data_IF_302663429177
#
_entry.id   IF_302663429177
#
_cell.length_a   1.000
_cell.length_b   1.000
_cell.length_c   1.000
_cell.angle_alpha   90.00
_cell.angle_beta   90.00
_cell.angle_gamma   90.00
#
_symmetry.space_group_name_H-M   'P 1'
#
loop_
_entity.id
_entity.type
_entity.pdbx_description
1 polymer ?
#
# COMPACT_ATOMS: atom_id res chain seq x y z
N UNK A 1 29.95 -114.06 -3.06
CA UNK A 1 30.89 -114.15 -1.71
C UNK A 1 31.35 -112.70 -1.87
N UNK A 2 31.57 -112.04 -0.66
CA UNK A 2 32.12 -111.07 0.07
C UNK A 2 31.22 -110.05 -0.21
N UNK A 3 30.88 -109.72 1.62
CA UNK A 3 30.25 -108.36 1.94
C UNK A 3 31.13 -107.34 1.84
N UNK A 4 31.30 -106.14 1.66
CA UNK A 4 32.24 -105.21 2.69
C UNK A 4 30.98 -104.40 2.74
N UNK A 5 31.21 -103.45 4.17
CA UNK A 5 30.44 -102.90 5.11
C UNK A 5 30.91 -101.48 4.46
N UNK A 6 29.66 -100.61 4.40
CA UNK A 6 29.28 -99.38 3.71
C UNK A 6 28.93 -98.25 4.77
N UNK A 7 29.45 -98.44 6.48
CA UNK A 7 28.87 -98.06 7.79
C UNK A 7 29.70 -96.33 7.64
N UNK A 8 31.28 -96.18 7.97
CA UNK A 8 31.58 -95.16 8.07
C UNK A 8 31.64 -94.02 7.76
N UNK A 9 31.01 -94.09 5.76
CA UNK A 9 30.93 -92.79 5.40
C UNK A 9 29.69 -92.01 5.93
N UNK A 10 28.54 -92.58 6.33
CA UNK A 10 27.64 -92.02 6.27
C UNK A 10 27.10 -91.12 7.43
N UNK A 11 28.20 -91.87 8.54
CA UNK A 11 28.21 -90.77 10.15
C UNK A 11 28.88 -90.22 9.98
N UNK A 12 30.12 -89.41 9.02
CA UNK A 12 30.96 -88.68 8.76
C UNK A 12 29.92 -87.17 7.83
N UNK A 13 29.16 -87.79 6.93
CA UNK A 13 28.07 -86.80 6.55
C UNK A 13 26.88 -86.10 7.54
N UNK A 14 26.59 -86.77 8.25
CA UNK A 14 25.84 -86.37 8.88
C UNK A 14 26.68 -85.09 10.31
N UNK A 15 27.56 -85.64 10.84
CA UNK A 15 28.45 -84.41 11.56
C UNK A 15 28.63 -83.20 10.47
N UNK A 16 29.54 -83.19 9.71
CA UNK A 16 29.25 -82.48 8.40
C UNK A 16 28.17 -81.26 8.17
N UNK A 17 26.69 -81.79 8.69
CA UNK A 17 25.61 -81.03 8.16
C UNK A 17 25.47 -80.79 9.09
N UNK A 18 25.47 -81.18 9.99
CA UNK A 18 25.15 -80.59 11.77
C UNK A 18 25.94 -79.47 12.16
N UNK A 19 27.37 -79.27 11.53
CA UNK A 19 28.01 -78.44 11.37
C UNK A 19 28.10 -77.44 11.22
N UNK A 20 27.20 -77.43 9.63
CA UNK A 20 26.93 -75.67 8.64
C UNK A 20 25.42 -75.64 9.31
N UNK A 21 24.66 -76.04 9.79
CA UNK A 21 23.58 -75.44 10.79
C UNK A 21 23.62 -74.71 12.10
N UNK A 22 24.99 -74.89 12.50
CA UNK A 22 25.27 -74.11 13.75
C UNK A 22 25.51 -72.68 13.28
N UNK A 23 26.27 -72.12 12.15
CA UNK A 23 26.68 -70.74 11.76
C UNK A 23 26.14 -69.94 11.52
N UNK A 24 24.53 -70.55 10.78
CA UNK A 24 23.80 -69.06 11.61
C UNK A 24 23.23 -68.53 12.80
N UNK A 25 24.68 -68.16 13.79
CA UNK A 25 25.00 -66.47 14.48
C UNK A 25 23.68 -65.63 13.85
N UNK A 26 22.90 -65.10 14.75
CA UNK A 26 21.81 -64.16 14.74
C UNK A 26 22.70 -63.01 15.05
N UNK A 27 23.14 -62.23 13.71
CA UNK A 27 23.95 -61.28 13.40
C UNK A 27 23.22 -59.91 14.25
N UNK A 28 23.85 -59.91 15.24
CA UNK A 28 24.11 -58.71 15.96
C UNK A 28 23.77 -57.54 15.14
N UNK A 29 22.39 -56.80 15.28
CA UNK A 29 22.11 -56.02 14.52
C UNK A 29 23.00 -54.53 14.71
N UNK A 30 23.69 -54.06 13.99
CA UNK A 30 24.62 -52.72 13.86
C UNK A 30 23.64 -51.99 14.42
N UNK A 31 24.26 -51.07 15.62
CA UNK A 31 23.39 -50.20 16.28
C UNK A 31 23.03 -48.63 15.18
N UNK A 32 22.01 -48.71 15.66
CA UNK A 32 21.29 -47.91 14.56
C UNK A 32 21.74 -46.61 14.42
N UNK A 33 22.19 -45.81 13.01
CA UNK A 33 23.00 -44.87 13.32
C UNK A 33 22.35 -43.50 14.08
N UNK A 34 23.13 -43.08 14.66
CA UNK A 34 22.25 -42.19 15.46
C UNK A 34 22.59 -40.45 14.23
N UNK A 35 21.34 -40.25 14.19
CA UNK A 35 21.09 -39.39 13.15
C UNK A 35 21.12 -37.62 13.83
N UNK A 36 22.05 -36.95 12.93
CA UNK A 36 21.98 -35.34 13.44
C UNK A 36 20.46 -34.90 13.05
N UNK A 37 19.55 -34.09 14.16
CA UNK A 37 18.02 -33.73 13.80
C UNK A 37 18.89 -32.25 14.34
N UNK A 38 18.07 -31.19 13.64
CA UNK A 38 17.85 -29.37 13.86
C UNK A 38 16.91 -29.50 14.68
N UNK A 39 16.73 -29.18 16.41
CA UNK A 39 15.78 -28.51 17.70
C UNK A 39 15.19 -27.31 17.22
N UNK A 40 14.15 -27.36 17.29
CA UNK A 40 13.84 -25.87 16.96
C UNK A 40 13.19 -26.03 19.30
N UNK A 41 13.30 -24.76 19.18
CA UNK A 41 12.48 -24.47 21.04
C UNK A 41 11.67 -23.89 20.51
N UNK A 42 10.28 -24.97 21.64
CA UNK A 42 8.89 -24.43 21.60
C UNK A 42 9.08 -22.65 22.27
N UNK A 43 9.34 -21.40 21.70
CA UNK A 43 8.75 -20.33 21.87
C UNK A 43 7.18 -19.61 22.21
N UNK A 44 7.39 -18.81 22.88
CA UNK A 44 5.77 -17.86 22.50
C UNK A 44 6.29 -16.49 21.81
N UNK A 45 5.98 -16.74 20.71
CA UNK A 45 5.68 -16.08 19.32
C UNK A 45 4.35 -15.80 19.25
N UNK A 46 4.06 -14.15 18.81
CA UNK A 46 3.34 -13.31 18.91
C UNK A 46 2.54 -13.95 17.03
N UNK A 47 0.82 -14.61 17.47
CA UNK A 47 0.66 -14.77 15.53
C UNK A 47 0.34 -13.63 15.46
N UNK A 48 2.00 -13.44 14.58
CA UNK A 48 1.57 -12.46 13.00
C UNK A 48 1.71 -12.85 11.94
N UNK A 49 0.24 -13.22 11.71
CA UNK A 49 -0.52 -14.01 10.35
C UNK A 49 -1.18 -12.28 10.33
N UNK A 50 -0.36 -11.53 10.17
CA UNK A 50 -1.06 -10.32 9.49
C UNK A 50 -1.31 -10.44 8.23
N UNK A 51 -2.40 -10.30 7.89
CA UNK A 51 -2.87 -10.70 6.39
C UNK A 51 -2.71 -9.30 5.86
N UNK A 52 -1.31 -9.18 4.41
CA UNK A 52 -0.93 -8.09 3.79
C UNK A 52 -1.66 -8.59 2.71
N UNK A 53 -1.85 -6.82 2.32
CA UNK A 53 -2.60 -6.76 0.90
C UNK A 53 -1.66 -5.57 -0.11
N UNK A 54 -1.33 -5.67 -1.65
CA UNK A 54 -0.86 -5.34 -2.09
C UNK A 54 -1.85 -4.04 -2.27
N UNK A 55 -1.18 -2.94 -2.31
CA UNK A 55 -1.60 -1.37 -2.75
C UNK A 55 -0.82 -0.49 -3.71
N UNK A 56 -1.41 0.39 -3.70
CA UNK A 56 -0.76 1.87 -4.17
C UNK A 56 -0.93 3.10 -3.21
N UNK A 57 0.34 4.26 -3.90
CA UNK A 57 -0.25 5.54 -3.37
C UNK A 57 -0.68 6.15 -4.16
N UNK A 58 -2.52 6.85 -3.69
CA UNK A 58 -2.69 7.91 -4.85
C UNK A 58 -3.11 9.13 -4.03
N UNK A 59 -2.75 10.14 -4.69
CA UNK A 59 -4.02 11.41 -4.06
C UNK A 59 -4.85 11.07 -4.06
N UNK A 60 -5.47 12.20 -2.82
CA UNK A 60 -6.87 11.65 -2.46
C UNK A 60 -7.72 12.42 -3.10
N UNK A 61 -7.75 13.46 -3.89
CA UNK A 61 -8.10 14.01 -4.91
C UNK A 61 -7.23 14.10 -6.09
N UNK A 62 -8.40 13.39 -7.10
CA UNK A 62 -7.69 13.56 -8.52
C UNK A 62 -8.54 14.23 -9.65
N UNK A 63 -7.93 15.47 -10.29
CA UNK A 63 -8.98 16.07 -11.24
C UNK A 63 -8.44 16.06 -12.39
N UNK A 64 -9.60 15.14 -13.43
CA UNK A 64 -9.32 14.94 -14.71
C UNK A 64 -9.84 16.42 -15.46
N UNK A 65 -8.97 17.44 -15.82
CA UNK A 65 -9.10 18.48 -16.32
C UNK A 65 -9.62 18.23 -18.06
N UNK A 66 -10.59 18.91 -18.45
CA UNK A 66 -10.79 19.33 -19.86
C UNK A 66 -11.23 20.42 -20.30
N UNK A 67 -11.42 20.88 -21.53
CA UNK A 67 -12.05 22.01 -22.03
C UNK A 67 -13.44 22.31 -22.08
N UNK A 68 -13.65 23.23 -22.10
CA UNK A 68 -15.31 23.55 -21.46
C UNK A 68 -16.41 23.77 -23.05
N UNK A 69 -14.99 24.08 -24.02
CA UNK A 69 -15.33 24.13 -25.14
C UNK A 69 -14.50 23.20 -26.45
N UNK A 70 -15.35 23.05 -27.45
CA UNK A 70 -14.94 21.99 -28.34
C UNK A 70 -13.88 23.32 -29.16
N UNK A 71 -12.55 22.36 -29.64
CA UNK A 71 -11.35 22.78 -30.55
C UNK A 71 -10.22 21.97 -31.06
N UNK A 72 -9.73 23.06 -31.19
CA UNK A 72 -8.04 22.11 -31.73
C UNK A 72 -7.27 22.51 -30.61
N UNK A 73 -6.91 21.84 -29.70
CA UNK A 73 -5.56 22.01 -29.30
C UNK A 73 -3.94 22.74 -30.02
N UNK A 74 -3.62 23.84 -29.71
CA UNK A 74 -2.80 24.81 -30.76
C UNK A 74 -1.43 24.61 -29.90
N UNK A 75 -1.15 24.35 -28.06
CA UNK A 75 -0.17 24.36 -27.19
C UNK A 75 -0.80 23.44 -25.85
N UNK A 76 0.21 22.84 -25.21
CA UNK A 76 0.42 22.19 -24.18
C UNK A 76 1.73 22.70 -23.55
N UNK A 77 1.15 23.26 -21.87
CA UNK A 77 2.26 24.37 -21.53
C UNK A 77 3.04 23.42 -20.24
N UNK A 78 2.26 22.38 -20.04
CA UNK A 78 2.86 21.26 -18.83
C UNK A 78 2.91 20.02 -18.89
N UNK A 79 4.24 19.06 -18.47
CA UNK A 79 4.73 17.94 -19.00
C UNK A 79 4.45 17.21 -17.94
N UNK A 80 4.59 15.79 -18.13
CA UNK A 80 4.06 14.68 -17.15
C UNK A 80 4.87 14.88 -15.97
N UNK A 81 4.37 14.78 -14.53
CA UNK A 81 4.99 14.74 -13.46
C UNK A 81 5.72 16.34 -13.17
N UNK A 82 5.28 17.39 -13.88
CA UNK A 82 5.18 18.62 -13.31
C UNK A 82 4.59 19.09 -12.18
N UNK A 83 4.73 20.01 -11.36
CA UNK A 83 4.15 20.83 -10.63
C UNK A 83 3.85 21.95 -10.87
N UNK A 84 2.00 21.92 -10.98
CA UNK A 84 1.07 22.89 -11.32
C UNK A 84 0.54 23.70 -10.13
N UNK A 85 0.08 25.16 -10.12
CA UNK A 85 -0.48 25.56 -9.44
C UNK A 85 -1.83 26.12 -10.11
N UNK A 86 -2.73 26.79 -8.61
CA UNK A 86 -4.06 27.06 -9.03
C UNK A 86 -3.85 28.11 -10.02
N UNK A 87 -4.64 27.87 -11.09
CA UNK A 87 -4.88 28.73 -12.26
C UNK A 87 -3.66 29.04 -13.40
N UNK A 88 -2.75 28.11 -13.47
CA UNK A 88 -1.87 28.00 -14.21
C UNK A 88 -2.44 27.37 -15.49
N UNK A 89 -2.25 28.00 -16.68
CA UNK A 89 -2.58 27.60 -17.70
C UNK A 89 -1.70 26.06 -18.39
N UNK A 90 -2.56 25.82 -18.70
CA UNK A 90 -2.29 24.14 -18.68
C UNK A 90 -2.11 23.03 -20.76
N UNK A 91 -3.34 24.03 -20.79
CA UNK A 91 -3.15 23.85 -22.49
C UNK A 91 -3.91 25.18 -23.32
N UNK A 92 -3.85 25.26 -24.44
CA UNK A 92 -4.86 25.75 -24.80
C UNK A 92 -5.42 25.40 -26.20
N UNK A 93 -6.76 26.23 -26.53
CA UNK A 93 -7.36 25.81 -28.06
C UNK A 93 -6.91 26.69 -28.84
N UNK A 94 -7.44 26.81 -30.15
CA UNK A 94 -7.44 27.86 -31.57
C UNK A 94 -8.88 28.80 -30.83
N UNK A 95 -8.41 29.57 -30.59
CA UNK A 95 -9.08 30.86 -29.77
C UNK A 95 -9.71 31.74 -30.67
N UNK A 96 -9.57 31.52 -32.12
CA UNK A 96 -9.81 32.90 -33.20
C UNK A 96 -10.76 33.16 -33.35
N UNK A 97 -11.87 31.92 -33.24
CA UNK A 97 -13.48 32.33 -33.70
C UNK A 97 -14.36 32.26 -32.56
N UNK A 98 -13.10 31.95 -31.00
CA UNK A 98 -13.98 32.36 -30.00
C UNK A 98 -14.12 34.10 -29.44
N UNK A 99 -12.60 34.69 -30.19
CA UNK A 99 -12.54 36.03 -29.77
C UNK A 99 -13.18 36.96 -31.22
N UNK A 100 -13.64 36.37 -31.96
CA UNK A 100 -14.33 37.26 -33.16
C UNK A 100 -15.81 37.19 -32.50
N UNK A 101 -16.34 36.12 -32.14
CA UNK A 101 -17.65 36.25 -31.39
C UNK A 101 -17.86 36.93 -30.50
N UNK A 102 -16.20 37.57 -29.59
CA UNK A 102 -16.37 38.36 -28.13
C UNK A 102 -16.54 39.40 -28.84
N UNK A 103 -15.90 39.73 -29.82
CA UNK A 103 -15.22 41.42 -30.64
C UNK A 103 -17.12 41.77 -31.55
N UNK A 104 -17.74 40.90 -31.86
CA UNK A 104 -18.80 41.10 -32.40
C UNK A 104 -20.04 41.32 -31.26
N UNK A 105 -20.21 40.69 -30.13
CA UNK A 105 -20.48 40.95 -29.21
C UNK A 105 -20.50 42.33 -28.31
N UNK A 106 -19.28 42.58 -27.98
CA UNK A 106 -18.44 44.04 -27.60
C UNK A 106 -18.85 45.19 -28.63
N UNK A 107 -18.94 44.91 -30.11
CA UNK A 107 -19.48 46.10 -30.58
C UNK A 107 -21.11 46.13 -30.66
N UNK A 108 -21.89 44.89 -30.59
CA UNK A 108 -23.21 45.05 -30.32
C UNK A 108 -23.38 45.66 -28.91
N UNK A 109 -22.33 45.76 -27.68
CA UNK A 109 -22.93 46.53 -26.68
C UNK A 109 -22.49 47.68 -26.91
N UNK A 110 -21.41 48.02 -27.60
CA UNK A 110 -21.06 49.71 -28.02
C UNK A 110 -22.11 50.42 -28.37
N UNK A 111 -23.04 49.64 -29.12
CA UNK A 111 -24.36 50.35 -30.10
C UNK A 111 -25.52 50.31 -29.32
N UNK A 112 -25.43 49.17 -28.23
CA UNK A 112 -26.90 49.61 -27.30
C UNK A 112 -26.67 50.48 -26.26
N UNK A 113 -24.95 50.88 -26.07
CA UNK A 113 -25.12 51.75 -24.82
C UNK A 113 -25.04 53.06 -25.67
N UNK A 114 -24.65 53.20 -26.61
CA UNK A 114 -25.44 54.58 -27.37
C UNK A 114 -26.40 55.47 -27.62
N UNK A 115 -27.45 53.61 -28.25
CA UNK A 115 -28.91 54.18 -28.12
C UNK A 115 -29.53 54.13 -26.66
N UNK A 116 -29.11 54.00 -25.78
CA UNK A 116 -29.73 53.66 -24.55
C UNK A 116 -29.07 55.34 -24.20
N UNK A 117 -27.98 56.02 -23.96
CA UNK A 117 -27.24 57.27 -23.73
C UNK A 117 -28.42 58.40 -24.37
N UNK A 118 -28.63 58.24 -26.20
CA UNK A 118 -29.66 59.17 -26.42
C UNK A 118 -31.10 59.26 -26.45
N UNK A 119 -31.68 57.80 -25.83
CA UNK A 119 -32.74 57.68 -25.19
C UNK A 119 -32.72 58.52 -23.67
N UNK A 120 -31.81 58.22 -23.19
CA UNK A 120 -31.71 58.98 -21.48
C UNK A 120 -31.91 60.38 -21.58
N UNK A 121 -30.84 61.49 -22.28
CA UNK A 121 -30.44 62.50 -22.75
C UNK A 121 -32.08 63.42 -23.35
N UNK A 122 -32.74 62.32 -24.48
CA UNK A 122 -34.03 62.89 -24.74
C UNK A 122 -35.11 62.46 -23.78
N UNK A 123 -35.65 61.75 -22.75
CA UNK A 123 -35.72 61.72 -22.00
C UNK A 123 -35.68 62.74 -20.36
N UNK A 124 -34.28 62.93 -20.50
CA UNK A 124 -33.73 64.14 -19.51
C UNK A 124 -34.40 65.48 -20.05
N UNK A 125 -34.29 65.86 -21.42
CA UNK A 125 -34.55 67.08 -22.17
C UNK A 125 -36.03 66.82 -21.96
N UNK A 126 -37.11 66.00 -22.36
CA UNK A 126 -38.52 66.42 -22.37
C UNK A 126 -38.84 66.18 -20.89
N UNK A 127 -38.37 65.83 -19.97
CA UNK A 127 -38.73 66.28 -18.87
C UNK A 127 -38.94 67.28 -18.24
N UNK A 128 -37.60 68.12 -18.47
CA UNK A 128 -37.90 69.31 -18.93
C UNK A 128 -38.75 70.17 -18.87
N UNK A 129 -38.97 70.18 -20.94
CA UNK A 129 -40.00 70.50 -21.34
C UNK A 129 -41.67 70.23 -20.56
N UNK A 130 -41.69 68.64 -20.11
CA UNK A 130 -43.10 68.45 -19.51
C UNK A 130 -43.04 69.29 -17.92
N UNK A 131 -42.37 69.42 -17.34
CA UNK A 131 -42.43 70.32 -16.36
C UNK A 131 -42.46 72.02 -16.62
N UNK A 132 -42.22 72.36 -17.55
CA UNK A 132 -42.70 74.18 -18.11
C UNK A 132 -44.15 73.59 -18.73
N UNK A 133 -44.77 72.22 -19.10
CA UNK A 133 -46.18 72.14 -19.20
C UNK A 133 -45.79 72.85 -21.21
N UNK A 134 -44.87 72.42 -21.68
CA UNK A 134 -44.34 72.56 -23.06
C UNK A 134 -45.30 71.25 -24.12
N UNK A 135 -45.11 69.86 -23.44
CA UNK A 135 -45.73 68.61 -24.02
C UNK A 135 -46.35 67.80 -22.80
N UNK A 136 -47.28 67.12 -23.47
CA UNK A 136 -48.29 66.22 -23.12
C UNK A 136 -47.45 65.18 -21.94
N UNK A 137 -48.63 64.54 -21.10
CA UNK A 137 -48.20 63.52 -20.30
C UNK A 137 -47.64 62.00 -21.03
N UNK A 138 -48.87 62.01 -22.26
CA UNK A 138 -48.27 61.12 -23.08
C UNK A 138 -47.17 60.53 -23.95
N UNK A 139 -46.70 62.19 -24.36
CA UNK A 139 -45.36 62.17 -25.12
C UNK A 139 -44.39 62.23 -23.88
N UNK A 140 -44.74 62.78 -23.06
CA UNK A 140 -43.32 62.27 -21.81
C UNK A 140 -43.15 60.22 -21.62
N UNK A 141 -44.51 59.69 -21.23
CA UNK A 141 -44.44 58.36 -20.92
C UNK A 141 -43.91 57.69 -22.15
N UNK A 142 -44.15 57.89 -23.71
CA UNK A 142 -43.49 57.40 -24.51
C UNK A 142 -41.98 57.42 -24.56
N UNK A 143 -41.34 58.45 -24.12
CA UNK A 143 -39.52 58.78 -24.23
C UNK A 143 -39.56 57.76 -23.08
N UNK A 144 -40.11 58.10 -21.82
CA UNK A 144 -39.91 56.73 -20.61
C UNK A 144 -39.67 55.59 -21.28
N UNK A 145 -40.91 55.16 -21.98
CA UNK A 145 -40.71 53.80 -22.69
C UNK A 145 -39.61 53.54 -23.29
N UNK A 146 -39.33 54.53 -24.34
CA UNK A 146 -37.87 54.11 -25.26
C UNK A 146 -36.99 54.08 -24.08
N UNK A 147 -36.63 54.97 -23.29
CA UNK A 147 -35.73 54.75 -22.78
C UNK A 147 -35.53 53.28 -21.35
N UNK A 148 -36.82 52.92 -21.35
CA UNK A 148 -36.80 51.74 -20.50
C UNK A 148 -36.63 50.16 -21.74
N UNK A 149 -37.14 50.72 -23.02
CA UNK A 149 -36.67 49.69 -23.80
C UNK A 149 -34.78 49.54 -24.26
N UNK A 150 -34.62 50.93 -24.56
CA UNK A 150 -32.94 51.05 -24.65
C UNK A 150 -32.27 50.43 -23.76
N UNK A 151 -32.42 50.32 -22.37
CA UNK A 151 -32.08 50.12 -21.00
C UNK A 151 -32.28 48.41 -20.98
N UNK A 152 -33.20 47.77 -21.42
CA UNK A 152 -33.51 46.56 -21.36
C UNK A 152 -32.67 45.73 -22.55
N UNK A 153 -32.56 46.51 -24.03
CA UNK A 153 -31.45 46.09 -24.83
C UNK A 153 -29.74 46.52 -24.67
N UNK A 154 -29.63 47.46 -23.76
CA UNK A 154 -28.14 47.38 -23.14
C UNK A 154 -27.81 46.26 -22.45
N UNK A 155 -29.09 45.68 -21.55
CA UNK A 155 -28.89 45.01 -20.44
C UNK A 155 -28.39 43.23 -20.99
N UNK A 156 -29.80 43.20 -22.37
CA UNK A 156 -29.31 41.98 -23.55
C UNK A 156 -27.81 41.91 -23.69
N UNK A 157 -27.38 43.04 -24.31
CA UNK A 157 -26.47 42.97 -25.54
C UNK A 157 -25.00 42.65 -24.00
N UNK A 158 -25.24 43.51 -23.12
CA UNK A 158 -24.29 42.96 -21.68
C UNK A 158 -23.97 41.38 -21.40
N UNK A 159 -25.26 40.65 -21.28
CA UNK A 159 -25.31 39.56 -20.85
C UNK A 159 -24.09 38.33 -21.91
N UNK A 160 -24.92 38.89 -23.55
CA UNK A 160 -24.42 38.49 -24.52
C UNK A 160 -22.92 38.35 -24.70
N UNK A 161 -22.22 39.66 -24.37
CA UNK A 161 -20.54 39.75 -24.29
C UNK A 161 -20.06 39.10 -23.48
N UNK A 162 -20.91 38.52 -21.86
CA UNK A 162 -20.56 37.94 -20.91
C UNK A 162 -20.52 36.38 -21.06
N UNK A 163 -21.42 35.84 -21.99
CA UNK A 163 -21.76 34.76 -22.68
C UNK A 163 -20.46 34.41 -23.50
N UNK A 164 -20.42 35.64 -24.31
CA UNK A 164 -19.14 35.05 -25.62
C UNK A 164 -17.62 35.41 -24.59
N UNK A 165 -17.42 36.30 -23.85
CA UNK A 165 -16.27 36.35 -22.88
C UNK A 165 -16.10 35.15 -22.40
N UNK A 166 -17.11 34.08 -21.59
CA UNK A 166 -16.45 33.09 -21.03
C UNK A 166 -16.45 31.86 -21.88
N UNK A 167 -17.04 31.93 -23.19
CA UNK A 167 -16.73 30.80 -24.48
C UNK A 167 -15.37 30.79 -24.58
N UNK A 168 -14.38 32.29 -24.91
CA UNK A 168 -13.02 33.00 -25.34
C UNK A 168 -12.46 32.51 -23.77
N UNK A 169 -12.90 32.89 -22.79
CA UNK A 169 -12.15 32.15 -21.66
C UNK A 169 -11.40 30.44 -21.76
N UNK A 170 -12.89 29.98 -22.01
CA UNK A 170 -13.04 28.42 -21.65
C UNK A 170 -11.82 27.94 -22.52
N UNK A 171 -11.16 28.60 -23.98
CA UNK A 171 -9.89 28.26 -24.61
C UNK A 171 -9.06 27.85 -23.83
N UNK A 172 -8.87 28.13 -23.15
CA UNK A 172 -7.40 28.16 -22.42
C UNK A 172 -8.18 27.36 -20.60
N UNK A 173 -7.34 26.19 -20.85
CA UNK A 173 -7.32 25.55 -19.64
C UNK A 173 -6.64 25.10 -18.31
N UNK A 174 -7.20 25.22 -17.64
CA UNK A 174 -6.36 26.19 -16.02
C UNK A 174 -6.38 24.96 -15.16
N UNK A 175 -5.39 24.94 -14.39
CA UNK A 175 -5.81 24.00 -13.23
C UNK A 175 -6.58 24.63 -12.16
N UNK A 176 -7.21 23.55 -11.54
CA UNK A 176 -8.29 24.02 -10.37
C UNK A 176 -7.25 23.62 -8.75
N UNK A 177 -6.53 23.43 -8.94
CA UNK A 177 -6.16 23.06 -7.46
C UNK A 177 -4.10 22.96 -7.92
N UNK A 178 -3.29 23.36 -6.55
CA UNK A 178 -2.02 23.34 -6.93
C UNK A 178 -1.97 21.33 -6.64
N UNK A 179 -0.86 20.67 -7.66
CA UNK A 179 -0.60 19.90 -7.42
C UNK A 179 0.08 18.96 -9.05
N UNK A 180 0.63 17.63 -9.27
CA UNK A 180 1.69 16.94 -9.87
C UNK A 180 1.04 16.78 -11.12
N UNK A 181 0.93 16.44 -12.27
CA UNK A 181 0.69 16.69 -13.54
C UNK A 181 1.08 14.56 -13.67
N UNK A 182 -0.45 14.14 -13.48
CA UNK A 182 -0.10 12.51 -13.33
C UNK A 182 -0.19 11.32 -14.77
N UNK A 183 -1.18 12.32 -15.54
CA UNK A 183 -1.11 12.16 -17.03
C UNK A 183 -1.51 13.37 -17.89
N UNK A 184 -1.24 13.03 -19.55
CA UNK A 184 -1.39 13.44 -20.41
C UNK A 184 -2.47 12.75 -21.15
N UNK A 185 -3.72 13.09 -21.55
CA UNK A 185 -4.37 12.36 -22.57
C UNK A 185 -4.91 13.01 -23.90
N UNK A 186 -4.16 14.02 -23.90
CA UNK A 186 -4.45 14.76 -25.64
C UNK A 186 -2.89 15.70 -25.94
N UNK A 187 -2.92 15.59 -26.84
CA UNK A 187 -1.72 16.26 -27.47
C UNK A 187 -2.14 17.53 -28.29
N UNK A 188 -1.04 18.62 -28.84
CA UNK A 188 -1.06 19.70 -29.60
C UNK A 188 -1.62 18.87 -30.81
N UNK A 189 -2.35 19.33 -31.69
CA UNK A 189 -2.88 19.33 -32.87
C UNK A 189 -3.90 18.61 -32.88
N UNK A 190 -4.84 17.56 -31.67
CA UNK A 190 -5.67 16.87 -31.49
C UNK A 190 -7.23 18.30 -32.11
N UNK A 191 -8.14 17.55 -31.80
CA UNK A 191 -9.35 18.32 -31.90
C UNK A 191 -10.24 17.54 -30.82
N UNK A 192 -10.62 18.05 -29.50
CA UNK A 192 -11.03 17.64 -28.88
C UNK A 192 -12.95 18.42 -28.76
N UNK A 193 -13.58 17.94 -28.07
CA UNK A 193 -14.58 17.79 -27.81
C UNK A 193 -15.13 18.21 -26.42
N UNK A 194 -16.13 18.99 -25.83
CA UNK A 194 -16.58 19.85 -24.65
C UNK A 194 -15.80 18.52 -23.41
N UNK A 195 -15.55 18.53 -22.67
CA UNK A 195 -15.56 17.58 -21.48
C UNK A 195 -14.43 16.43 -21.98
N UNK A 196 -14.15 16.50 -22.63
CA UNK A 196 -12.98 15.45 -22.75
C UNK A 196 -11.62 15.67 -22.29
N UNK A 197 -11.06 14.70 -21.00
CA UNK A 197 -9.95 14.78 -20.54
C UNK A 197 -9.04 14.86 -21.40
N UNK A 198 -7.94 15.93 -20.93
CA UNK A 198 -6.78 16.44 -21.37
C UNK A 198 -5.61 16.48 -20.73
N UNK A 199 -5.65 16.72 -19.38
CA UNK A 199 -4.80 16.77 -18.49
C UNK A 199 -5.16 15.90 -17.26
N UNK A 200 -4.43 15.25 -16.35
CA UNK A 200 -5.18 14.72 -14.91
C UNK A 200 -3.62 14.84 -14.21
N UNK A 201 -4.59 15.73 -13.06
CA UNK A 201 -3.49 16.36 -11.92
C UNK A 201 -3.82 15.39 -10.52
N UNK A 202 -2.93 15.08 -10.08
CA UNK A 202 -3.09 14.66 -8.58
C UNK A 202 -2.47 16.01 -8.02
N UNK A 203 -4.02 16.35 -6.85
CA UNK A 203 -3.91 17.43 -5.90
C UNK A 203 -3.24 17.47 -4.48
N UNK A 204 -1.97 18.30 -4.76
CA UNK A 204 -1.35 18.14 -3.26
C UNK A 204 -2.57 17.93 -1.94
N UNK A 205 -0.93 17.42 -0.99
CA UNK A 205 -1.31 17.01 0.50
C UNK A 205 -2.28 15.32 1.04
N UNK A 206 -2.91 15.30 1.10
CA UNK A 206 -3.96 13.95 1.70
C UNK A 206 -3.42 13.28 0.57
N UNK A 207 -2.97 11.42 0.99
CA UNK A 207 -2.42 10.53 0.20
C UNK A 207 -3.31 9.25 1.16
N UNK A 208 -4.03 8.58 0.32
CA UNK A 208 -4.63 6.92 0.27
C UNK A 208 -3.69 5.89 -0.02
N UNK A 209 -3.41 5.07 0.47
CA UNK A 209 -3.43 3.95 0.07
C UNK A 209 -4.06 3.10 -0.50
N UNK A 210 -4.37 2.69 -1.82
CA UNK A 210 -5.48 2.17 -2.29
C UNK A 210 -5.29 0.75 -2.48
N UNK A 211 -5.80 -0.16 -1.89
CA UNK A 211 -5.67 -1.74 -2.13
C UNK A 211 -7.05 -2.55 -2.14
N UNK A 212 -7.04 -3.82 -2.84
CA UNK A 212 -8.19 -4.70 -3.20
C UNK A 212 -8.49 -6.02 -1.88
N UNK A 213 -9.69 -5.91 -1.81
CA UNK A 213 -9.97 -6.71 -0.50
C UNK A 213 -10.87 -7.88 -1.33
N UNK A 214 -10.42 -9.27 -1.36
CA UNK A 214 -11.10 -10.04 -1.56
C UNK A 214 -12.46 -10.45 -1.13
N UNK A 215 -14.05 -10.67 -1.33
CA UNK A 215 -15.24 -10.71 -1.03
C UNK A 215 -14.82 -11.46 0.30
N UNK A 216 -14.66 -12.29 0.35
CA UNK A 216 -14.73 -13.19 1.86
C UNK A 216 -14.27 -12.67 3.16
N UNK A 217 -13.31 -11.28 3.08
CA UNK A 217 -12.68 -10.54 3.63
C UNK A 217 -13.14 -9.47 3.72
N UNK A 218 -14.15 -8.92 3.20
CA UNK A 218 -14.97 -7.58 3.43
C UNK A 218 -15.43 -7.13 4.11
N UNK A 219 -15.98 -8.31 5.13
CA UNK A 219 -16.71 -8.28 6.03
C UNK A 219 -15.55 -7.65 7.35
N UNK A 220 -14.76 -8.23 7.29
CA UNK A 220 -13.43 -7.73 8.26
C UNK A 220 -12.79 -6.38 8.18
N UNK A 221 -13.35 -5.70 7.24
CA UNK A 221 -12.58 -4.57 7.24
C UNK A 221 -13.57 -3.17 7.16
N UNK A 222 -13.52 -1.89 7.98
CA UNK A 222 -14.72 -1.47 8.31
C UNK A 222 -14.04 0.37 8.12
N UNK A 223 -15.07 0.77 7.51
CA UNK A 223 -14.69 2.54 7.84
C UNK A 223 -14.09 2.50 9.13
N UNK A 224 -13.18 3.37 9.81
CA UNK A 224 -12.35 3.95 10.70
C UNK A 224 -11.76 3.06 11.19
N UNK A 225 -11.22 1.56 11.12
CA UNK A 225 -10.44 1.11 11.37
C UNK A 225 -8.94 1.06 11.13
N UNK A 226 -7.92 1.21 11.92
CA UNK A 226 -6.66 1.50 11.77
C UNK A 226 -5.95 0.25 10.91
N UNK A 227 -4.98 0.75 10.06
CA UNK A 227 -3.78 0.07 8.99
C UNK A 227 -2.83 0.86 9.18
N UNK A 228 -1.57 -0.55 8.79
CA UNK A 228 -0.36 0.10 8.90
C UNK A 228 -0.02 -0.64 7.54
N UNK A 229 1.02 0.22 7.16
CA UNK A 229 1.47 0.65 5.89
C UNK A 229 2.90 0.50 5.27
N UNK A 230 3.28 -0.80 4.46
CA UNK A 230 4.65 -0.27 4.57
C UNK A 230 5.05 -0.19 3.06
N UNK A 231 5.92 1.39 2.85
CA UNK A 231 6.42 0.77 1.25
C UNK A 231 7.13 -0.11 1.09
N UNK A 232 7.01 -0.55 -0.05
CA UNK A 232 7.92 -1.39 -1.05
C UNK A 232 9.55 -1.03 -0.66
N UNK A 233 9.65 0.09 -1.01
CA UNK A 233 11.29 0.45 -1.36
C UNK A 233 11.73 0.82 0.04
N UNK A 234 10.85 0.62 1.57
CA UNK A 234 11.80 0.38 2.47
C UNK A 234 10.80 -0.59 3.18
N UNK A 235 10.92 -1.38 3.33
CA UNK A 235 10.60 -2.40 4.58
C UNK A 235 10.63 -2.06 5.89
N UNK A 236 11.75 -1.70 6.73
CA UNK A 236 11.82 -0.71 7.47
C UNK A 236 10.94 -0.14 8.54
N UNK A 237 10.08 0.73 7.27
CA UNK A 237 9.16 1.96 7.87
C UNK A 237 7.62 1.37 7.67
N UNK A 238 7.37 1.73 9.28
CA UNK A 238 6.17 1.88 8.87
C UNK A 238 4.92 3.11 9.04
N UNK A 239 3.80 3.43 8.32
CA UNK A 239 3.21 4.27 8.20
C UNK A 239 1.80 3.95 8.84
N UNK A 240 1.45 4.58 9.71
CA UNK A 240 0.19 4.51 10.05
C UNK A 240 -0.82 5.15 9.56
N UNK A 241 -2.13 4.53 9.07
CA UNK A 241 -3.39 4.82 8.04
C UNK A 241 -4.98 4.23 8.94
N UNK A 242 -5.74 4.78 8.30
CA UNK A 242 -7.19 4.66 8.76
C UNK A 242 -7.89 4.19 7.46
N UNK A 243 -8.29 3.76 7.41
CA UNK A 243 -9.47 2.91 6.67
C UNK A 243 -10.88 4.02 6.25
N UNK A 244 -10.96 4.77 5.37
CA UNK A 244 -11.49 5.56 5.28
C UNK A 244 -12.71 5.64 4.58
N UNK A 245 -13.09 4.90 3.42
CA UNK A 245 -13.79 4.35 2.34
C UNK A 245 -13.34 2.41 2.04
N UNK A 246 -14.37 1.81 2.06
CA UNK A 246 -14.68 0.48 1.42
C UNK A 246 -15.68 0.60 0.14
N UNK A 247 -15.38 -0.17 -0.78
CA UNK A 247 -16.23 0.54 -2.29
C UNK A 247 -17.62 -0.50 -1.60
N UNK A 248 -18.74 0.18 -2.50
CA UNK A 248 -19.88 -1.11 -2.11
C UNK A 248 -20.02 -2.10 -3.04
N UNK A 249 -19.68 -1.75 -4.23
CA UNK A 249 -19.55 -2.79 -5.31
C UNK A 249 -17.91 -3.55 -5.55
N UNK A 250 -18.17 -5.16 -5.84
CA UNK A 250 -17.08 -5.56 -5.94
C UNK A 250 -16.84 -4.90 -7.60
N UNK A 251 -15.28 -4.96 -7.54
CA UNK A 251 -14.84 -5.07 -9.10
C UNK A 251 -15.45 -6.35 -9.80
N UNK A 252 -15.88 -6.86 -11.47
CA UNK A 252 -16.80 -8.08 -11.46
C UNK A 252 -15.59 -8.20 -12.40
N UNK A 253 -14.83 -8.01 -12.40
CA UNK A 253 -13.31 -8.76 -13.33
C UNK A 253 -12.34 -9.53 -12.18
N UNK A 254 -12.41 -9.02 -10.88
CA UNK A 254 -11.45 -9.58 -10.24
C UNK A 254 -11.96 -9.89 -8.57
N UNK A 255 -13.32 -9.89 -8.49
CA UNK A 255 -14.23 -9.86 -7.76
C UNK A 255 -13.49 -9.35 -6.29
N UNK A 256 -13.27 -8.02 -6.37
CA UNK A 256 -12.22 -7.61 -5.05
C UNK A 256 -13.16 -6.29 -5.13
N UNK A 257 -12.89 -5.84 -3.46
CA UNK A 257 -13.43 -4.50 -2.98
C UNK A 257 -12.37 -3.90 -2.68
N UNK A 258 -12.74 -2.30 -3.43
CA UNK A 258 -11.40 -1.34 -3.38
C UNK A 258 -11.77 -0.64 -2.14
N UNK A 259 -10.52 -0.53 -1.22
CA UNK A 259 -10.49 -0.26 0.17
C UNK A 259 -9.26 1.12 0.45
N UNK A 260 -9.82 2.08 0.37
CA UNK A 260 -8.88 3.33 0.61
C UNK A 260 -8.47 3.58 1.99
N UNK A 261 -7.43 3.77 2.32
CA UNK A 261 -6.76 4.18 3.43
C UNK A 261 -6.09 5.18 3.87
N UNK A 262 -6.36 6.19 4.09
CA UNK A 262 -5.93 7.52 4.35
C UNK A 262 -4.72 7.47 5.42
N UNK A 263 -3.48 7.92 4.60
CA UNK A 263 -2.05 7.41 5.37
C UNK A 263 -1.58 8.83 6.43
N UNK A 264 -1.02 8.95 7.19
CA UNK A 264 -1.07 10.11 8.42
C UNK A 264 0.44 9.58 7.97
N UNK A 265 0.80 11.53 8.55
CA UNK A 265 2.14 11.95 8.51
C UNK A 265 2.70 13.06 7.83
N UNK A 266 3.52 13.34 7.59
CA UNK A 266 3.79 14.94 6.62
C UNK A 266 5.25 13.80 5.78
N UNK A 267 5.78 12.74 5.98
CA UNK A 267 6.61 12.17 5.37
C UNK A 267 5.74 10.65 4.49
N UNK A 268 5.06 10.86 3.29
CA UNK A 268 4.38 10.10 3.00
C UNK A 268 5.33 9.85 1.72
N UNK A 269 4.73 8.19 0.94
CA UNK A 269 5.43 7.69 0.07
C UNK A 269 4.84 8.12 -1.11
N UNK A 270 6.05 8.28 -2.06
CA UNK A 270 5.51 9.25 -4.27
C UNK A 270 4.17 8.64 -4.51
N UNK A 271 3.37 9.33 -5.53
CA UNK A 271 2.06 9.31 -5.76
C UNK A 271 2.78 7.70 -6.94
N UNK A 272 1.80 6.69 -6.53
CA UNK A 272 2.16 5.48 -7.42
C UNK A 272 3.31 4.59 -6.74
N UNK A 273 3.36 5.11 -5.44
CA UNK A 273 4.73 3.63 -5.02
C UNK A 273 3.61 2.49 -4.51
N UNK A 274 4.39 0.98 -4.80
CA UNK A 274 3.36 0.12 -4.32
C UNK A 274 3.70 -0.06 -2.95
N UNK A 275 2.94 -0.14 -2.07
CA UNK A 275 2.82 -0.20 -0.26
C UNK A 275 2.01 -1.72 0.05
N UNK A 276 3.05 -2.33 1.18
CA UNK A 276 2.13 -3.52 1.43
C UNK A 276 0.70 -2.85 2.65
N UNK A 277 0.07 -3.61 2.59
CA UNK A 277 -1.00 -2.60 3.79
C UNK A 277 -1.68 -3.72 4.91
N UNK A 278 -1.38 -3.85 5.82
CA UNK A 278 -1.66 -4.86 6.93
C UNK A 278 -3.01 -4.11 7.81
N UNK A 279 -3.97 -4.33 7.69
CA UNK A 279 -5.10 -4.05 8.53
C UNK A 279 -5.02 -4.65 9.72
N UNK A 280 -5.44 -3.47 10.99
CA UNK A 280 -5.58 -4.38 12.55
C UNK A 280 -6.37 -4.99 12.77
N UNK A 281 -6.42 -5.60 13.44
CA UNK A 281 -7.66 -6.83 13.90
C UNK A 281 -8.47 -7.78 13.19
N UNK A 282 -7.34 -7.97 11.79
CA UNK A 282 -7.43 -9.31 11.19
C UNK A 282 -6.70 -10.45 11.49
N UNK A 283 -5.74 -9.96 12.60
CA UNK A 283 -4.78 -11.46 13.03
C UNK A 283 -6.27 -11.71 13.88
N UNK A 284 -5.98 -13.87 13.96
CA UNK A 284 -7.07 -14.09 15.09
C UNK A 284 -6.09 -13.53 16.80
N UNK A 285 -7.22 -12.79 17.12
CA UNK A 285 -7.23 -11.52 18.10
C UNK A 285 -6.73 -12.92 19.46
N UNK A 286 -5.31 -12.27 20.02
CA UNK A 286 -4.83 -12.94 20.85
C UNK A 286 -5.78 -13.28 22.07
N UNK A 287 -7.39 -12.45 22.46
CA UNK A 287 -7.72 -12.42 23.22
C UNK A 287 -9.17 -13.61 23.51
N UNK A 288 -9.07 -14.20 21.77
CA UNK A 288 -10.43 -15.08 21.80
C UNK A 288 -9.85 -16.34 22.00
N UNK A 289 -8.00 -17.02 22.06
CA UNK A 289 -7.60 -17.86 22.18
C UNK A 289 -7.03 -18.25 23.06
N UNK A 290 -7.14 -17.33 24.42
CA UNK A 290 -6.63 -17.66 25.82
C UNK A 290 -5.14 -18.23 26.40
N UNK A 291 -4.36 -18.52 25.56
CA UNK A 291 -3.38 -19.24 25.81
C UNK A 291 -2.49 -18.94 24.48
N UNK A 292 -1.29 -19.03 24.78
CA UNK A 292 -0.01 -19.19 24.10
C UNK A 292 0.32 -19.67 22.78
N UNK A 293 0.13 -19.13 21.81
CA UNK A 293 0.38 -20.21 20.52
C UNK A 293 1.68 -20.37 20.37
N UNK A 294 1.67 -21.71 20.01
CA UNK A 294 2.94 -22.53 19.67
C UNK A 294 2.73 -21.92 18.22
N UNK A 295 4.02 -22.01 17.52
CA UNK A 295 4.25 -22.31 16.08
C UNK A 295 5.47 -22.88 15.86
N UNK A 296 4.75 -24.04 14.86
CA UNK A 296 5.85 -25.10 14.71
C UNK A 296 6.30 -24.94 13.46
N UNK A 297 7.29 -24.83 12.20
CA UNK A 297 7.13 -25.48 10.96
C UNK A 297 6.40 -26.96 10.98
N UNK A 298 6.37 -26.73 9.88
CA UNK A 298 5.16 -27.93 9.12
C UNK A 298 6.34 -29.18 8.68
N UNK A 299 7.04 -29.17 8.68
CA UNK A 299 8.53 -29.96 8.41
C UNK A 299 8.96 -30.81 10.01
N UNK A 300 8.16 -30.09 10.94
CA UNK A 300 7.98 -30.89 12.43
C UNK A 300 7.25 -31.87 12.86
N UNK A 301 6.25 -31.73 12.12
CA UNK A 301 4.62 -32.49 12.02
C UNK A 301 5.04 -33.94 11.38
N UNK A 302 4.25 -34.92 12.12
CA UNK A 302 4.41 -36.15 11.43
C UNK A 302 2.95 -36.76 11.65
N UNK A 303 2.31 -37.16 10.85
CA UNK A 303 1.08 -38.02 10.59
C UNK A 303 1.17 -39.55 10.76
N UNK A 304 0.18 -39.33 12.57
CA UNK A 304 0.23 -40.77 13.15
C UNK A 304 -0.64 -41.63 12.66
N UNK A 305 -0.20 -42.79 11.54
CA UNK A 305 -1.43 -44.07 11.03
C UNK A 305 -2.15 -43.99 9.54
N UNK A 306 -2.38 -44.91 8.96
CA UNK A 306 -3.45 -44.52 7.62
C UNK A 306 -4.52 -44.18 7.41
N UNK A 307 -4.87 -43.47 8.55
CA UNK A 307 -6.57 -42.77 8.61
C UNK A 307 -6.71 -41.50 8.53
N UNK A 308 -5.67 -41.04 9.24
CA UNK A 308 -5.26 -39.24 9.17
C UNK A 308 -5.84 -38.26 10.57
N UNK A 309 -5.89 -39.10 11.45
CA UNK A 309 -6.73 -38.62 12.56
C UNK A 309 -5.63 -38.48 14.15
N UNK A 310 -4.51 -38.26 13.44
CA UNK A 310 -3.28 -37.49 14.41
C UNK A 310 -1.79 -37.18 13.71
N UNK A 311 -1.75 -35.70 14.49
CA UNK A 311 -0.65 -35.36 14.16
C UNK A 311 0.46 -35.24 15.45
N UNK A 312 1.49 -35.73 15.18
CA UNK A 312 2.75 -35.87 16.42
C UNK A 312 3.73 -34.76 16.14
N UNK A 313 4.70 -34.72 17.09
CA UNK A 313 6.02 -34.32 16.89
C UNK A 313 6.89 -34.88 17.98
N UNK A 314 8.11 -34.73 17.60
CA UNK A 314 9.14 -35.31 17.95
C UNK A 314 9.56 -34.38 19.52
N UNK A 315 9.84 -34.99 20.64
CA UNK A 315 10.00 -34.19 21.42
C UNK A 315 11.50 -34.73 21.95
N UNK A 316 12.31 -33.55 21.81
CA UNK A 316 13.90 -34.13 22.51
C UNK A 316 14.08 -34.04 23.61
N UNK A 317 14.51 -35.22 24.24
CA UNK A 317 14.90 -35.53 25.97
C UNK A 317 16.39 -35.32 25.83
N UNK A 318 17.03 -34.25 26.51
CA UNK A 318 18.56 -33.77 26.61
C UNK A 318 19.39 -34.84 27.63
N UNK A 319 18.17 -35.29 28.59
CA UNK A 319 18.66 -35.90 29.27
C UNK A 319 19.32 -37.74 28.81
N UNK A 320 18.20 -38.12 28.19
CA UNK A 320 18.89 -39.41 27.44
C UNK A 320 19.20 -39.32 26.17
N UNK A 321 19.24 -38.46 25.59
CA UNK A 321 19.96 -38.00 23.65
C UNK A 321 18.85 -38.86 22.93
N UNK A 322 17.79 -38.70 23.35
CA UNK A 322 16.21 -39.49 22.27
C UNK A 322 15.64 -38.97 22.20
N UNK A 323 14.53 -39.09 21.33
CA UNK A 323 13.34 -38.40 21.08
C UNK A 323 12.33 -39.49 21.34
N UNK A 324 11.16 -38.58 21.68
CA UNK A 324 9.98 -39.49 22.28
C UNK A 324 8.68 -38.40 20.88
N UNK A 325 8.21 -39.42 20.64
CA UNK A 325 6.64 -39.33 20.04
C UNK A 325 5.82 -38.17 21.22
N UNK A 326 5.31 -37.05 20.76
CA UNK A 326 4.31 -36.48 21.43
C UNK A 326 3.54 -35.98 20.63
N UNK A 327 1.81 -36.24 20.95
CA UNK A 327 0.71 -35.87 19.95
C UNK A 327 0.26 -34.21 20.35
N UNK A 328 -0.37 -33.68 19.13
CA UNK A 328 -0.43 -32.62 18.99
C UNK A 328 -1.93 -32.23 18.19
N UNK A 329 -2.32 -31.44 18.41
CA UNK A 329 -3.55 -30.71 18.17
C UNK A 329 -3.33 -29.35 17.35
N UNK A 330 -3.85 -29.87 15.84
CA UNK A 330 -3.18 -28.27 15.27
C UNK A 330 -4.85 -27.47 15.13
N UNK A 331 -4.32 -26.20 15.04
CA UNK A 331 -5.73 -25.26 14.87
C UNK A 331 -5.74 -24.18 13.43
N UNK A 332 -4.57 -24.49 12.93
CA UNK A 332 -4.62 -23.82 11.85
C UNK A 332 -2.85 -24.22 10.92
N UNK A 333 -2.86 -24.26 9.79
CA UNK A 333 -1.60 -24.04 8.63
C UNK A 333 -1.60 -23.06 8.04
N UNK A 334 -0.59 -22.11 8.03
CA UNK A 334 -0.31 -21.11 7.79
C UNK A 334 1.09 -21.08 7.07
N UNK A 335 0.99 -21.04 5.40
CA UNK A 335 1.98 -21.63 4.43
C UNK A 335 3.03 -22.65 5.25
N UNK A 336 4.34 -22.58 5.76
CA UNK A 336 5.60 -23.37 6.16
C UNK A 336 5.19 -23.46 7.95
N UNK A 337 4.16 -22.87 8.49
CA UNK A 337 4.35 -23.20 9.95
C UNK A 337 2.94 -23.90 9.84
N UNK A 338 2.91 -24.41 11.49
CA UNK A 338 1.51 -24.95 11.59
C UNK A 338 1.32 -24.31 13.30
N UNK A 339 -0.13 -24.03 13.76
CA UNK A 339 -0.27 -23.35 14.91
C UNK A 339 -0.60 -24.36 15.75
N UNK A 340 -0.26 -24.85 17.11
CA UNK A 340 -0.60 -25.99 17.86
C UNK A 340 -1.56 -25.30 18.64
N UNK A 341 -2.24 -25.94 19.08
CA UNK A 341 -3.20 -25.76 20.11
C UNK A 341 -2.99 -26.11 21.31
N UNK A 342 -2.88 -27.30 21.42
CA UNK A 342 -2.07 -27.73 22.59
C UNK A 342 -1.10 -29.79 22.40
N UNK A 343 -0.75 -29.81 23.51
CA UNK A 343 0.15 -30.82 23.61
C UNK A 343 1.59 -30.45 23.58
N UNK A 344 1.77 -29.25 23.54
CA UNK A 344 3.23 -28.59 23.89
C UNK A 344 3.26 -27.44 24.93
N UNK A 345 4.48 -27.55 25.60
CA UNK A 345 4.21 -26.19 26.55
C UNK A 345 5.81 -25.51 26.12
N UNK A 346 6.00 -24.28 26.30
CA UNK A 346 6.98 -23.19 26.33
C UNK A 346 8.39 -24.09 26.79
N UNK A 347 9.57 -24.09 26.05
CA UNK A 347 10.90 -24.27 26.62
C UNK A 347 11.22 -25.74 25.97
N UNK A 348 9.88 -26.46 25.40
CA UNK A 348 10.52 -27.75 25.05
C UNK A 348 10.82 -27.58 23.74
N UNK A 349 11.90 -28.65 23.26
CA UNK A 349 12.65 -28.86 22.38
C UNK A 349 11.94 -29.90 21.19
N UNK A 350 11.57 -29.26 19.51
CA UNK A 350 11.01 -30.30 18.96
C UNK A 350 11.94 -30.29 18.13
N UNK A 351 11.98 -31.25 17.36
CA UNK A 351 12.76 -31.84 16.03
C UNK A 351 11.99 -30.93 14.90
N UNK A 352 12.79 -29.74 14.28
CA UNK A 352 12.35 -29.25 13.27
C UNK A 352 12.60 -29.51 11.53
N UNK A 353 13.43 -31.19 11.65
CA UNK A 353 13.96 -31.32 10.69
C UNK A 353 14.31 -32.99 10.31
N UNK A 354 13.69 -33.58 9.71
CA UNK A 354 13.85 -34.73 9.66
C UNK A 354 12.98 -36.47 10.54
N UNK A 355 11.19 -35.63 10.54
CA UNK A 355 10.93 -36.02 11.79
C UNK A 355 10.41 -37.32 11.09
N UNK A 356 10.40 -37.59 9.87
CA UNK A 356 10.09 -39.04 9.10
C UNK A 356 10.57 -40.04 8.83
N UNK A 357 11.79 -40.12 9.31
CA UNK A 357 13.10 -41.29 9.61
C UNK A 357 13.17 -41.54 10.88
N UNK A 358 12.44 -41.37 11.95
CA UNK A 358 12.37 -40.94 13.32
C UNK A 358 12.29 -42.31 14.16
N UNK A 359 12.41 -43.21 14.85
CA UNK A 359 11.47 -44.16 15.73
C UNK A 359 11.57 -43.46 17.00
N UNK A 360 10.71 -44.25 17.89
CA UNK A 360 10.66 -43.83 19.15
C UNK A 360 11.28 -44.49 20.13
N UNK A 361 12.28 -43.27 21.05
CA UNK A 361 13.52 -43.72 21.57
C UNK A 361 14.73 -43.84 20.99
N UNK A 362 14.54 -43.38 19.55
CA UNK A 362 15.80 -43.34 19.03
C UNK A 362 16.77 -41.98 19.70
N UNK A 363 17.99 -42.85 19.74
CA UNK A 363 19.23 -41.69 19.85
C UNK A 363 19.26 -40.91 18.59
N UNK A 364 19.62 -39.26 18.98
CA UNK A 364 20.10 -38.68 17.77
C UNK A 364 20.88 -37.64 18.62
N UNK A 365 21.76 -36.55 17.51
CA UNK A 365 22.62 -35.68 17.86
C UNK A 365 22.17 -34.14 17.13
N UNK A 366 22.61 -33.72 18.12
CA UNK A 366 21.97 -31.99 17.72
C UNK A 366 22.70 -31.70 16.63
N UNK A 367 21.79 -31.09 15.43
CA UNK A 367 22.70 -30.51 14.67
C UNK A 367 22.79 -29.13 14.85
N UNK A 368 24.49 -28.71 15.04
CA UNK A 368 24.86 -27.49 15.35
C UNK A 368 25.63 -26.80 13.54
N UNK A 369 24.68 -25.95 13.14
CA UNK A 369 24.92 -24.65 12.18
C UNK A 369 26.52 -24.39 12.41
N UNK A 370 27.17 -24.56 11.56
CA UNK A 370 28.63 -23.86 11.92
C UNK A 370 28.54 -22.57 11.21
N UNK A 371 27.55 -21.84 10.49
CA UNK A 371 27.79 -20.66 9.98
C UNK A 371 26.37 -19.66 10.79
N UNK A 372 25.62 -20.22 11.55
CA UNK A 372 24.76 -19.46 12.06
C UNK A 372 25.54 -18.21 12.59
N UNK A 373 24.90 -17.19 11.85
CA UNK A 373 25.91 -15.72 12.69
C UNK A 373 24.75 -15.51 13.66
N UNK A 374 25.24 -15.29 15.22
CA UNK A 374 24.78 -14.92 16.35
C UNK A 374 23.57 -14.21 16.23
N UNK A 375 22.19 -14.22 16.25
CA UNK A 375 21.03 -13.74 16.18
C UNK A 375 21.16 -12.43 17.93
N UNK A 376 21.78 -11.25 17.35
CA UNK A 376 22.05 -10.77 18.88
C UNK A 376 20.79 -10.67 19.43
N UNK A 377 20.97 -11.10 20.40
CA UNK A 377 19.60 -11.06 21.94
C UNK A 377 20.72 -9.99 22.53
N UNK A 378 19.03 -8.86 23.05
CA UNK A 378 18.94 -7.72 23.31
C UNK A 378 19.91 -7.78 24.49
N UNK A 379 20.52 -6.96 25.01
CA UNK A 379 21.93 -7.23 25.93
C UNK A 379 21.00 -6.45 27.10
N UNK A 380 20.98 -7.01 28.17
CA UNK A 380 20.44 -6.12 29.58
C UNK A 380 21.38 -5.06 29.70
N UNK A 381 20.71 -4.52 29.99
CA UNK A 381 21.33 -2.93 30.27
C UNK A 381 21.62 -3.13 32.23
N UNK A 382 22.94 -3.17 32.72
CA UNK A 382 23.38 -3.18 33.66
C UNK A 382 23.60 -1.70 33.60
N UNK A 383 23.81 -1.43 35.03
CA UNK A 383 24.54 0.15 35.37
C UNK A 383 25.74 -0.26 36.26
N UNK A 384 26.84 0.21 35.01
CA UNK A 384 28.05 -0.09 35.69
C UNK A 384 28.32 1.02 36.94
N UNK A 385 28.76 0.54 38.01
CA UNK A 385 28.87 1.86 39.08
C UNK A 385 30.78 2.23 38.71
N UNK A 386 30.62 3.71 38.45
CA UNK A 386 31.97 4.33 38.64
C UNK A 386 32.81 4.11 39.89
N UNK A 387 34.32 3.83 40.12
CA UNK A 387 34.95 4.08 41.05
C UNK A 387 36.23 5.11 40.23
N UNK A 388 36.53 5.81 40.67
CA UNK A 388 37.01 6.66 40.25
C UNK A 388 38.88 6.30 40.55
N UNK A 389 39.52 6.85 39.83
CA UNK A 389 41.02 7.57 40.01
C UNK A 389 41.74 8.38 39.37
N UNK A 390 41.89 9.87 40.05
CA UNK A 390 42.73 10.60 39.57
C UNK A 390 43.68 10.93 39.68
N UNK A 391 44.40 11.82 38.67
CA UNK A 391 46.12 11.88 38.29
C UNK A 391 46.28 12.01 36.92
N UNK A 392 46.95 12.67 36.30
CA UNK A 392 47.91 14.14 36.65
C UNK A 392 47.93 14.74 35.12
N UNK A 393 47.78 16.25 35.40
CA UNK A 393 48.78 17.57 34.63
C UNK A 393 49.55 17.27 33.72
N UNK A 394 49.60 18.22 32.57
CA UNK A 394 50.42 19.06 32.30
C UNK A 394 50.37 19.51 30.88
N UNK A 395 50.05 20.67 30.41
CA UNK A 395 50.51 21.96 30.19
C UNK A 395 50.91 22.02 28.83
N UNK A 396 50.65 23.16 28.73
CA UNK A 396 50.69 23.95 27.13
C UNK A 396 50.74 24.20 26.17
N UNK A 397 50.39 25.06 24.81
CA UNK A 397 50.48 26.40 25.41
C UNK A 397 49.90 26.73 23.69
N UNK A 398 49.40 27.89 23.76
CA UNK A 398 49.71 29.49 23.15
C UNK A 398 48.91 29.08 21.41
N UNK A 399 47.92 30.13 20.94
CA UNK A 399 48.40 30.54 19.43
C UNK A 399 47.11 31.01 18.87
N UNK A 400 46.89 31.90 19.37
CA UNK A 400 45.85 33.41 18.49
C UNK A 400 46.60 34.00 18.15
N UNK A 401 46.52 34.51 16.71
CA UNK A 401 45.16 35.11 16.07
C UNK A 401 45.32 35.27 15.18
N UNK A 402 43.75 35.67 14.64
CA UNK A 402 42.65 37.17 14.38
C UNK A 402 42.98 37.31 13.05
N UNK A 403 42.37 37.57 12.07
CA UNK A 403 41.50 39.08 10.97
C UNK A 403 41.63 38.73 9.96
N UNK A 404 40.61 39.29 9.67
CA UNK A 404 39.99 40.45 8.65
C UNK A 404 39.44 39.31 7.18
N UNK A 405 38.18 39.76 6.73
CA UNK A 405 37.61 41.00 6.10
C UNK A 405 37.75 41.14 4.56
N UNK A 406 37.35 40.88 3.57
CA UNK A 406 36.88 41.90 2.64
C UNK A 406 36.07 41.18 1.52
N UNK A 407 34.81 41.76 1.20
CA UNK A 407 34.35 42.67 0.64
C UNK A 407 34.12 42.54 -1.14
N UNK A 408 33.64 42.60 -1.85
CA UNK A 408 33.32 43.25 -3.43
C UNK A 408 33.19 42.00 -4.48
N UNK A 409 32.24 42.83 -5.04
CA UNK A 409 31.21 43.20 -6.11
C UNK A 409 30.17 42.36 -6.46
#
# INVERSE_FOLDING_TARGET
>A
LSHRPAAPLLALSIVAAAAMLSACSKKEAAPEPVRAVKLVTVGEGPIESAQEYSGDVRARVESRLGFRVAGKITRREVELGQHVKVGQVLARLDARDYQLSADAARAQLASATTQRDLAEANAKRFRTLRAQNFISAAEMERYEANLKAAQASLDQARAQLSSQSNQENYTQLQADADGVVTAVEAEPGQVVAAGTPVVRIAQDGARDAVFSVPEDRRSAIKPGQGVKVRPWSDESRMINAQVREVAASADPATRTYVVKAALQGTDLPALGATVHVMPEGMGVSREAMGSQVIKLPTTALRQEGGNGQGTAVWLYDAASSSVKLQPVQITSADGNEAVIASGLQPGMQVVATGAHVLTPGQKVTVYRDKYAKPLQGSASNQPKTQAGKAQDAHESGVGQPAVAAEAGK
#
